data_IF_953915225140
#
_entry.id   IF_953915225140
#
_cell.length_a   1.000
_cell.length_b   1.000
_cell.length_c   1.000
_cell.angle_alpha   90.00
_cell.angle_beta   90.00
_cell.angle_gamma   90.00
#
_symmetry.space_group_name_H-M   'P 1'
#
loop_
_entity.id
_entity.type
_entity.pdbx_description
1 polymer ?
#
# COMPACT_ATOMS: atom_id res chain seq x y z
N UNK A 1 -0.42 1.22 16.74
CA UNK A 1 0.16 2.03 15.85
C UNK A 1 1.18 0.94 15.01
N UNK A 2 0.97 1.24 13.34
CA UNK A 2 1.75 0.33 12.73
C UNK A 2 3.16 1.30 12.52
N UNK A 3 4.22 0.36 12.12
CA UNK A 3 5.61 1.40 11.71
C UNK A 3 5.64 0.50 10.20
N UNK A 4 6.24 1.53 9.43
CA UNK A 4 6.14 1.22 7.86
C UNK A 4 7.53 0.73 7.88
N UNK A 5 7.54 -0.49 7.55
CA UNK A 5 9.07 -1.35 7.40
C UNK A 5 9.75 -1.16 6.15
N UNK A 6 8.54 -1.44 5.16
CA UNK A 6 9.65 -0.81 3.59
C UNK A 6 8.90 -0.06 2.72
N UNK A 7 9.08 1.27 1.62
CA UNK A 7 8.46 1.54 1.01
C UNK A 7 9.22 1.49 -0.17
N UNK A 8 8.67 1.59 -1.36
CA UNK A 8 9.28 1.51 -3.29
C UNK A 8 8.13 2.12 -3.74
N UNK A 9 8.83 2.43 -5.41
CA UNK A 9 8.01 3.00 -5.92
C UNK A 9 8.06 2.11 -6.78
N UNK A 10 6.17 1.60 -7.22
CA UNK A 10 6.08 0.83 -8.02
C UNK A 10 5.95 1.36 -9.42
N UNK A 11 7.08 1.48 -10.11
CA UNK A 11 7.00 1.81 -11.13
C UNK A 11 5.66 1.11 -12.54
N UNK A 12 5.56 0.06 -11.94
CA UNK A 12 4.46 -0.26 -12.95
C UNK A 12 3.22 -0.02 -12.55
N UNK A 13 2.99 0.71 -11.25
CA UNK A 13 1.58 0.86 -10.74
C UNK A 13 1.22 2.63 -11.29
N UNK A 14 2.82 3.30 -11.07
CA UNK A 14 3.20 4.78 -11.34
C UNK A 14 2.51 5.46 -9.85
N UNK A 15 2.84 4.49 -8.43
CA UNK A 15 2.67 4.54 -7.18
C UNK A 15 3.81 4.30 -5.94
N UNK A 16 3.56 4.62 -5.66
CA UNK A 16 5.10 4.48 -4.17
C UNK A 16 3.88 3.53 -3.02
N UNK A 17 4.34 2.33 -2.62
CA UNK A 17 3.73 1.20 -2.12
C UNK A 17 4.37 1.39 -1.00
N UNK A 18 3.79 0.37 0.22
CA UNK A 18 4.74 0.81 1.24
C UNK A 18 3.78 -0.38 1.73
N UNK A 19 4.25 -1.22 2.42
CA UNK A 19 4.02 -2.37 3.31
C UNK A 19 4.56 -2.42 4.74
N UNK A 20 3.22 -2.34 5.70
CA UNK A 20 2.99 -2.38 7.15
C UNK A 20 1.98 -2.92 7.73
N UNK A 21 2.23 -3.40 8.78
CA UNK A 21 1.04 -4.17 9.42
C UNK A 21 0.36 -3.06 10.48
N UNK A 22 -0.67 -3.21 9.89
CA UNK A 22 -2.09 -2.79 10.32
C UNK A 22 -3.08 -3.07 11.36
N UNK A 23 -3.23 -2.80 12.17
CA UNK A 23 -4.22 -3.17 13.10
C UNK A 23 -5.73 -3.67 11.83
N UNK A 24 -6.32 -4.95 12.52
CA UNK A 24 -7.65 -6.04 11.51
C UNK A 24 -8.32 -4.96 11.14
N UNK A 25 -8.64 -4.16 12.01
CA UNK A 25 -9.92 -3.07 12.00
C UNK A 25 -9.97 -2.26 11.11
N UNK A 26 -8.47 -1.86 10.70
CA UNK A 26 -7.69 -0.68 9.79
C UNK A 26 -7.39 -1.46 8.25
N UNK A 27 -7.13 -2.94 8.45
CA UNK A 27 -6.78 -3.83 7.40
C UNK A 27 -7.36 -3.68 5.92
N UNK A 28 -9.01 -3.24 6.41
CA UNK A 28 -9.83 -3.46 5.03
C UNK A 28 -9.55 -2.43 3.64
N UNK A 29 -9.56 -2.97 2.58
CA UNK A 29 -8.90 -2.42 1.42
C UNK A 29 -9.93 -1.60 1.06
N UNK A 30 -9.52 -0.17 0.27
CA UNK A 30 -10.10 0.85 0.32
C UNK A 30 -10.28 2.08 2.10
N UNK A 31 -9.78 1.96 3.11
CA UNK A 31 -9.68 2.65 3.90
C UNK A 31 -8.41 3.57 3.90
N UNK A 32 -8.93 4.65 4.12
CA UNK A 32 -8.49 5.48 3.92
C UNK A 32 -7.44 5.75 5.58
N UNK A 33 -5.94 5.84 5.07
CA UNK A 33 -5.39 5.99 6.71
C UNK A 33 -4.00 6.89 6.45
N UNK A 34 -3.31 7.03 7.15
CA UNK A 34 -2.37 8.84 7.37
C UNK A 34 -1.28 7.85 7.78
N UNK A 35 0.28 7.88 6.76
CA UNK A 35 1.11 7.79 6.90
C UNK A 35 2.33 8.67 7.85
N UNK A 36 2.71 9.15 8.88
CA UNK A 36 3.80 9.69 8.94
C UNK A 36 5.38 9.49 7.99
N UNK A 37 6.13 10.44 7.16
CA UNK A 37 7.01 9.71 6.77
C UNK A 37 7.95 11.03 7.13
N UNK A 38 9.30 10.78 8.02
CA UNK A 38 9.67 12.02 8.46
C UNK A 38 9.25 13.25 8.91
N UNK A 39 7.84 12.80 9.76
CA UNK A 39 7.38 13.96 10.37
C UNK A 39 6.26 15.06 9.32
N UNK A 40 5.74 14.18 8.02
CA UNK A 40 4.79 14.82 7.52
C UNK A 40 3.82 13.79 7.27
N UNK A 41 2.55 13.86 7.49
CA UNK A 41 1.36 13.13 7.28
C UNK A 41 0.87 13.12 6.06
N UNK A 42 1.41 12.03 5.21
CA UNK A 42 0.70 11.83 3.81
C UNK A 42 -0.28 10.60 4.06
N UNK A 43 -1.74 10.88 2.86
CA UNK A 43 -2.58 10.69 2.75
C UNK A 43 -2.55 9.23 2.01
N UNK A 44 -2.51 8.31 2.87
CA UNK A 44 -2.54 7.03 2.02
C UNK A 44 -3.99 5.96 1.64
N UNK A 45 -4.22 4.49 1.04
CA UNK A 45 -5.28 3.91 1.08
C UNK A 45 -4.48 2.79 0.94
N UNK A 46 -4.89 2.18 2.25
CA UNK A 46 -4.88 0.40 2.40
C UNK A 46 -5.61 0.02 0.70
N UNK A 47 -4.44 -0.16 -0.21
CA UNK A 47 -4.29 -1.25 -0.88
C UNK A 47 -5.12 -2.89 -0.67
N UNK A 48 -5.90 -3.32 -1.91
CA UNK A 48 -6.47 -4.57 -1.87
C UNK A 48 -4.91 -5.30 -2.95
N UNK A 49 -4.44 -6.75 -1.94
CA UNK A 49 -3.54 -7.14 -2.49
C UNK A 49 -4.14 -8.32 -3.70
N UNK A 50 -3.54 -8.38 -4.95
CA UNK A 50 -2.49 -8.05 -5.34
C UNK A 50 -2.54 -6.10 -6.07
N UNK A 51 -2.14 -5.44 -5.40
CA UNK A 51 -1.71 -3.91 -5.22
C UNK A 51 -1.56 -3.66 -7.15
N UNK A 52 -1.41 -4.99 -7.66
CA UNK A 52 -0.51 -4.62 -8.80
C UNK A 52 -1.00 -5.82 -9.36
N UNK A 53 -1.57 -5.51 -10.82
CA UNK A 53 -2.44 -7.29 -11.24
C UNK A 53 -3.39 -7.96 -11.02
N UNK A 54 -4.04 -7.55 -10.02
CA UNK A 54 -5.01 -9.06 -9.64
C UNK A 54 -5.74 -9.85 -10.45
N UNK A 55 -5.62 -9.67 -11.72
CA UNK A 55 -6.58 -10.88 -12.81
C UNK A 55 -5.34 -11.22 -13.62
N UNK A 56 -4.03 -11.20 -12.82
CA UNK A 56 -2.91 -12.36 -13.55
C UNK A 56 -2.15 -12.32 -14.85
N UNK A 57 -3.00 -11.27 -15.59
CA UNK A 57 -2.92 -11.09 -17.21
C UNK A 57 -1.67 -11.02 -17.95
N UNK A 58 -0.79 -10.67 -16.71
CA UNK A 58 1.02 -10.47 -17.11
C UNK A 58 1.77 -11.55 -17.17
N UNK A 59 1.26 -12.27 -16.37
CA UNK A 59 2.21 -13.37 -16.32
C UNK A 59 2.16 -14.56 -17.38
N UNK A 60 1.26 -14.79 -17.93
CA UNK A 60 0.38 -15.53 -18.74
C UNK A 60 0.86 -15.07 -20.55
N UNK A 61 2.02 -13.95 -20.87
CA UNK A 61 2.33 -13.72 -22.74
C UNK A 61 3.79 -14.74 -22.18
#
# INVERSE_FOLDING_TARGET
MGRIRGAGYGYTVGKTIGYTYLPIELAAPGTAVQIDVLGEYVAATVGADPLYDPDGKKLRA
#
